data_IF_097078382975
#
_entry.id   IF_097078382975
#
_cell.length_a   1.000
_cell.length_b   1.000
_cell.length_c   1.000
_cell.angle_alpha   90.00
_cell.angle_beta   90.00
_cell.angle_gamma   90.00
#
_symmetry.space_group_name_H-M   'P 1'
#
loop_
_entity.id
_entity.type
_entity.pdbx_description
1 polymer ?
#
# COMPACT_ATOMS: atom_id res chain seq x y z
N UNK A 1 -11.41 -17.85 -14.01
CA UNK A 1 -12.85 -17.09 -13.90
C UNK A 1 -12.15 -16.05 -12.93
N UNK A 2 -11.96 -15.03 -13.76
CA UNK A 2 -11.48 -13.59 -12.86
C UNK A 2 -12.33 -12.85 -13.65
N UNK A 3 -13.78 -12.52 -13.10
CA UNK A 3 -14.55 -11.65 -13.80
C UNK A 3 -14.17 -9.70 -13.38
N UNK A 4 -12.97 -9.31 -14.36
CA UNK A 4 -13.05 -8.17 -14.57
C UNK A 4 -13.65 -7.65 -15.37
N UNK A 5 -15.18 -6.57 -14.63
CA UNK A 5 -15.70 -5.49 -14.75
C UNK A 5 -15.01 -4.90 -15.57
N UNK A 6 -14.82 -4.50 -16.94
CA UNK A 6 -14.65 -3.49 -17.66
C UNK A 6 -15.74 -1.86 -17.28
N UNK A 7 -15.20 -1.85 -15.96
CA UNK A 7 -16.10 -0.50 -15.93
C UNK A 7 -15.25 0.44 -16.34
N UNK A 8 -15.04 1.09 -17.08
CA UNK A 8 -15.12 2.54 -17.64
C UNK A 8 -14.95 4.23 -16.99
N UNK A 9 -13.52 3.55 -15.85
CA UNK A 9 -13.63 4.18 -14.32
C UNK A 9 -13.40 5.53 -14.27
N UNK A 10 -12.61 6.05 -15.26
CA UNK A 10 -12.30 7.52 -15.85
C UNK A 10 -12.82 8.63 -15.31
N UNK A 11 -14.27 8.55 -15.72
CA UNK A 11 -14.76 9.95 -14.62
C UNK A 11 -15.33 9.84 -13.78
N UNK A 12 -15.83 8.50 -13.11
CA UNK A 12 -16.29 8.50 -12.32
C UNK A 12 -15.53 8.03 -11.25
N UNK A 13 -14.46 7.68 -10.92
CA UNK A 13 -13.55 7.53 -9.90
C UNK A 13 -12.60 8.68 -10.05
N UNK A 14 -12.37 9.25 -10.70
CA UNK A 14 -11.46 10.70 -10.72
C UNK A 14 -12.06 11.61 -9.64
N UNK A 15 -13.21 12.14 -9.47
CA UNK A 15 -13.43 13.26 -8.38
C UNK A 15 -13.00 12.51 -6.83
N UNK A 16 -13.91 11.36 -6.98
CA UNK A 16 -13.92 10.69 -5.49
C UNK A 16 -12.41 10.37 -5.53
N UNK A 17 -11.46 10.17 -6.16
CA UNK A 17 -10.36 10.03 -5.88
C UNK A 17 -9.39 11.51 -5.63
N UNK A 18 -10.00 12.02 -6.49
CA UNK A 18 -9.50 13.87 -5.80
C UNK A 18 -9.84 13.77 -4.53
N UNK A 19 -11.03 13.96 -4.14
CA UNK A 19 -11.60 14.52 -3.39
C UNK A 19 -11.07 13.62 -1.81
N UNK A 20 -10.77 12.30 -1.64
CA UNK A 20 -10.19 11.47 -1.34
C UNK A 20 -8.84 11.58 -0.74
N UNK A 21 -8.04 11.95 -1.80
CA UNK A 21 -6.41 11.56 -2.47
C UNK A 21 -5.46 12.05 -1.16
N UNK A 22 -6.11 13.34 -0.46
CA UNK A 22 -5.33 13.71 0.92
C UNK A 22 -4.83 12.55 1.84
N UNK A 23 -6.65 11.82 1.95
CA UNK A 23 -6.52 10.89 2.92
C UNK A 23 -6.24 9.79 2.81
N UNK A 24 -5.60 9.35 1.33
CA UNK A 24 -4.80 8.15 0.34
C UNK A 24 -3.57 8.65 0.91
N UNK A 25 -3.27 9.84 0.94
CA UNK A 25 -1.42 10.28 1.08
C UNK A 25 -1.05 10.09 2.45
N UNK A 26 -2.32 10.95 3.40
CA UNK A 26 -1.90 11.03 4.52
C UNK A 26 -1.63 9.34 5.12
N UNK A 27 -2.47 8.51 4.84
CA UNK A 27 -2.31 7.13 4.85
C UNK A 27 -1.15 6.62 4.71
N UNK A 28 -0.90 6.63 3.58
CA UNK A 28 0.71 6.42 3.17
C UNK A 28 1.76 7.07 4.19
N UNK A 29 2.00 8.37 4.36
CA UNK A 29 2.58 8.65 5.19
C UNK A 29 3.01 8.28 6.60
N UNK A 30 1.66 8.04 7.42
CA UNK A 30 1.90 7.77 8.54
C UNK A 30 1.72 6.27 8.98
N UNK A 31 0.95 5.22 8.19
CA UNK A 31 1.38 4.01 8.04
C UNK A 31 2.02 3.13 7.31
N UNK A 32 2.14 3.44 6.11
CA UNK A 32 2.77 2.61 4.98
C UNK A 32 4.12 2.85 5.36
N UNK A 33 4.79 4.25 5.39
CA UNK A 33 6.23 4.89 5.37
C UNK A 33 6.46 5.25 7.32
N UNK A 34 5.83 5.70 7.51
CA UNK A 34 6.89 6.08 8.88
C UNK A 34 6.47 4.76 9.81
N UNK A 35 5.44 4.17 9.94
CA UNK A 35 5.48 3.11 11.17
C UNK A 35 5.86 1.55 10.47
N UNK A 36 4.83 1.44 9.26
CA UNK A 36 5.21 -0.13 8.23
C UNK A 36 6.81 0.10 8.29
N UNK A 37 7.44 0.89 7.03
CA UNK A 37 8.62 0.61 6.84
C UNK A 37 9.80 0.89 7.66
N UNK A 38 9.48 1.63 8.33
CA UNK A 38 10.39 2.04 9.65
C UNK A 38 10.82 0.78 10.45
N UNK A 39 9.76 -0.06 10.87
CA UNK A 39 9.56 -1.39 11.09
C UNK A 39 10.70 -2.43 10.21
N UNK A 40 11.07 -2.37 9.26
CA UNK A 40 11.05 -3.23 7.96
C UNK A 40 12.97 -2.24 7.69
N UNK A 41 13.11 -1.16 7.39
CA UNK A 41 14.12 -0.49 7.32
C UNK A 41 15.06 -0.63 8.75
N UNK A 42 14.65 -0.27 9.34
CA UNK A 42 15.58 0.24 10.72
C UNK A 42 15.87 -0.90 11.61
N UNK A 43 14.87 -1.93 11.41
CA UNK A 43 15.08 -3.23 12.27
C UNK A 43 15.62 -4.52 11.84
N UNK A 44 14.10 -4.89 10.45
CA UNK A 44 14.17 -6.29 10.12
C UNK A 44 15.46 -6.03 8.99
N UNK A 45 15.96 -5.51 8.45
CA UNK A 45 17.03 -5.53 7.40
C UNK A 45 18.10 -5.49 8.03
N UNK A 46 18.36 -5.06 9.46
CA UNK A 46 19.48 -4.82 10.16
C UNK A 46 19.79 -6.14 10.21
N UNK A 47 19.17 -7.09 10.82
CA UNK A 47 19.06 -8.08 11.05
C UNK A 47 19.45 -9.43 10.07
N UNK A 48 18.64 -8.65 8.82
CA UNK A 48 18.73 -9.69 7.59
C UNK A 48 20.17 -9.57 7.12
N UNK A 49 20.41 -8.23 7.04
CA UNK A 49 21.95 -8.30 6.58
C UNK A 49 23.37 -8.86 7.84
N UNK A 50 22.97 -9.60 8.87
CA UNK A 50 23.90 -10.19 9.96
C UNK A 50 24.44 -11.51 8.89
N UNK A 51 26.11 -11.68 9.03
CA UNK A 51 26.52 -12.64 7.86
C UNK A 51 26.01 -13.80 8.37
N UNK A 52 25.56 -14.34 7.54
CA UNK A 52 24.88 -15.99 7.26
C UNK A 52 23.62 -15.63 7.81
N UNK A 53 22.96 -15.04 7.52
CA UNK A 53 21.05 -14.76 7.84
C UNK A 53 21.08 -15.30 6.27
N UNK A 54 21.29 -14.53 5.40
CA UNK A 54 21.03 -13.67 3.68
C UNK A 54 21.99 -14.66 3.35
N UNK A 55 21.62 -16.14 3.25
CA UNK A 55 22.85 -16.82 2.02
C UNK A 55 23.22 -16.91 1.12
N UNK A 56 22.13 -17.31 0.38
CA UNK A 56 21.83 -17.78 -1.62
C UNK A 56 21.48 -16.38 -2.13
N UNK A 57 20.18 -15.55 -1.63
CA UNK A 57 20.12 -14.21 -2.30
C UNK A 57 20.21 -13.13 -1.19
N UNK A 58 19.60 -11.85 -1.63
CA UNK A 58 19.94 -10.48 -0.71
C UNK A 58 18.56 -10.07 -1.12
N UNK A 59 17.38 -10.04 -1.06
CA UNK A 59 16.01 -9.32 -1.21
C UNK A 59 16.09 -7.92 -1.10
N UNK A 60 16.88 -7.38 -0.21
CA UNK A 60 16.65 -6.38 0.97
C UNK A 60 16.97 -4.98 -0.29
N UNK A 61 18.27 -4.85 -1.27
CA UNK A 61 17.98 -3.94 -2.16
C UNK A 61 17.02 -3.54 -2.66
N UNK A 62 16.48 -5.10 -3.71
CA UNK A 62 14.99 -4.36 -4.28
C UNK A 62 13.63 -4.31 -3.26
N UNK A 63 14.11 -4.51 -2.05
CA UNK A 63 12.60 -3.99 -1.16
C UNK A 63 12.88 -2.20 -0.88
N UNK A 64 14.22 -2.08 -0.85
CA UNK A 64 14.60 -0.62 -0.34
C UNK A 64 14.31 0.02 -1.78
N UNK A 65 14.62 -0.12 -2.96
CA UNK A 65 14.39 0.55 -4.03
C UNK A 65 13.04 0.61 -4.31
N UNK A 66 12.08 -0.10 -3.88
CA UNK A 66 10.66 -0.16 -4.00
C UNK A 66 10.26 0.69 -3.39
N UNK A 67 10.57 0.61 -1.87
CA UNK A 67 10.20 1.90 -0.90
C UNK A 67 10.44 3.42 -1.33
N UNK A 68 11.51 3.32 -1.77
CA UNK A 68 12.09 4.79 -2.69
C UNK A 68 11.17 5.08 -3.68
N UNK A 69 10.38 4.55 -5.06
CA UNK A 69 9.93 4.05 -5.86
C UNK A 69 8.49 4.64 -5.30
N UNK A 70 7.75 3.77 -4.40
CA UNK A 70 7.17 4.36 -3.75
C UNK A 70 6.24 5.59 -3.21
N UNK A 71 7.52 6.34 -2.45
CA UNK A 71 7.86 7.47 -2.10
C UNK A 71 7.54 8.51 -2.95
N UNK A 72 8.57 8.01 -4.33
CA UNK A 72 8.27 8.92 -5.11
C UNK A 72 6.70 8.53 -6.52
N UNK A 73 6.20 8.10 -6.16
CA UNK A 73 4.72 8.36 -6.29
C UNK A 73 4.01 9.00 -5.85
N UNK A 74 4.22 8.72 -4.53
CA UNK A 74 3.62 9.67 -3.58
C UNK A 74 3.50 11.23 -3.57
N UNK A 75 4.64 11.77 -3.71
CA UNK A 75 5.19 12.90 -4.15
C UNK A 75 4.82 13.31 -5.43
N UNK A 76 4.65 12.76 -6.27
CA UNK A 76 4.42 13.12 -7.37
C UNK A 76 2.44 13.04 -7.56
N UNK A 77 1.77 12.43 -6.53
CA UNK A 77 0.37 12.46 -6.16
C UNK A 77 0.22 13.77 -5.58
N UNK A 78 0.91 14.34 -4.50
CA UNK A 78 0.92 15.67 -3.81
C UNK A 78 0.99 16.76 -4.77
N UNK A 79 2.31 16.50 -5.88
CA UNK A 79 2.17 17.72 -6.89
C UNK A 79 1.17 17.94 -7.70
N UNK A 80 -0.05 16.64 -8.25
CA UNK A 80 -0.84 17.02 -9.05
C UNK A 80 -1.89 16.94 -8.41
N UNK A 81 -1.93 17.23 -7.32
CA UNK A 81 -3.19 16.93 -6.43
C UNK A 81 -2.96 19.04 -6.40
N UNK A 82 -1.87 19.65 -5.94
CA UNK A 82 -1.37 21.10 -6.09
C UNK A 82 -1.80 21.60 -7.40
N UNK A 83 -1.28 20.82 -8.11
CA UNK A 83 -1.71 21.77 -10.03
C UNK A 83 -3.10 21.43 -10.63
N UNK A 84 -3.91 20.38 -9.60
CA UNK A 84 -5.08 20.04 -10.36
C UNK A 84 -5.11 18.98 -11.21
N UNK A 85 -3.85 18.48 -11.36
CA UNK A 85 -4.00 17.55 -12.71
C UNK A 85 -3.93 15.98 -12.25
N UNK A 86 -5.66 16.05 -12.53
CA UNK A 86 -6.09 14.71 -12.14
C UNK A 86 -5.88 13.74 -12.75
N UNK A 87 -5.31 13.83 -14.32
CA UNK A 87 -4.96 12.73 -15.20
C UNK A 87 -3.55 11.93 -14.45
N UNK A 88 -2.36 13.18 -13.71
CA UNK A 88 -1.20 12.58 -13.07
C UNK A 88 -1.59 12.39 -11.58
N UNK A 89 -2.39 12.46 -11.12
CA UNK A 89 -2.59 11.57 -9.99
C UNK A 89 -3.43 10.81 -9.99
N UNK A 90 -4.23 10.06 -10.60
CA UNK A 90 -4.72 8.73 -10.91
C UNK A 90 -3.78 8.06 -11.83
N UNK A 91 -2.57 8.14 -12.49
CA UNK A 91 -1.43 7.65 -13.14
C UNK A 91 -0.46 7.00 -11.81
N UNK A 92 -0.31 8.25 -11.33
CA UNK A 92 0.91 7.95 -10.16
C UNK A 92 -0.40 6.78 -9.14
N UNK A 93 -1.49 7.35 -8.88
CA UNK A 93 -2.15 6.21 -7.93
C UNK A 93 -2.17 4.94 -8.28
N UNK A 94 -2.27 4.71 -9.55
CA UNK A 94 -2.14 3.45 -10.01
C UNK A 94 -0.97 2.69 -10.36
N UNK A 95 0.27 3.50 -10.65
CA UNK A 95 1.41 3.06 -10.30
C UNK A 95 2.06 2.49 -9.21
N UNK A 96 1.35 3.26 -7.45
CA UNK A 96 1.93 3.24 -7.00
C UNK A 96 1.04 1.57 -6.08
N UNK A 97 -0.29 1.45 -6.49
CA UNK A 97 -1.55 0.65 -5.77
C UNK A 97 -0.75 -0.66 -6.57
N UNK A 98 -0.35 -1.11 -8.37
CA UNK A 98 0.45 -1.98 -8.43
C UNK A 98 1.94 -2.33 -7.80
N UNK A 99 2.83 -1.16 -7.87
CA UNK A 99 3.92 -1.92 -7.10
C UNK A 99 4.15 -2.41 -5.64
N UNK A 100 2.46 -1.72 -4.83
CA UNK A 100 2.57 -2.46 -3.93
C UNK A 100 2.20 -3.83 -3.56
N UNK A 101 1.43 -3.96 -4.52
CA UNK A 101 1.07 -5.39 -4.88
C UNK A 101 1.73 -6.42 -5.01
N UNK A 102 3.08 -6.17 -5.81
CA UNK A 102 3.92 -6.78 -6.16
C UNK A 102 4.98 -6.71 -4.91
N UNK A 103 4.72 -5.60 -4.30
CA UNK A 103 5.94 -5.29 -3.00
C UNK A 103 5.27 -6.67 -2.08
N UNK A 104 4.21 -6.47 -1.54
CA UNK A 104 3.41 -7.28 -0.54
C UNK A 104 3.66 -8.52 -1.25
N UNK A 105 3.47 -9.51 -2.27
CA UNK A 105 4.13 -10.18 -2.43
C UNK A 105 5.48 -10.77 -2.33
N UNK A 106 6.28 -9.76 -2.44
CA UNK A 106 7.66 -10.83 -2.33
C UNK A 106 8.01 -10.40 -0.89
N UNK A 107 7.14 -10.03 0.20
CA UNK A 107 7.52 -9.56 1.79
C UNK A 107 7.08 -11.37 2.08
N UNK A 108 5.44 -11.30 1.68
CA UNK A 108 4.82 -12.51 2.07
C UNK A 108 5.28 -13.66 1.89
N UNK A 109 5.93 -13.98 0.76
CA UNK A 109 6.80 -15.11 -0.03
C UNK A 109 8.38 -15.64 -0.09
N UNK A 110 8.53 -14.30 0.10
CA UNK A 110 10.09 -13.94 -0.40
C UNK A 110 11.03 -13.57 0.82
N UNK A 111 11.03 -12.34 1.35
CA UNK A 111 11.67 -11.70 2.37
C UNK A 111 11.28 -12.12 3.81
N UNK A 112 9.86 -12.25 4.17
CA UNK A 112 9.57 -12.77 5.84
C UNK A 112 9.79 -14.42 5.51
N UNK A 113 9.19 -15.35 4.94
CA UNK A 113 10.20 -16.84 4.88
C UNK A 113 11.68 -16.90 4.69
N UNK A 114 12.24 -16.12 4.55
CA UNK A 114 14.02 -15.84 4.49
C UNK A 114 14.39 -15.49 5.76
N UNK A 115 13.43 -14.70 6.29
CA UNK A 115 13.44 -13.91 7.79
C UNK A 115 13.36 -15.02 8.85
N UNK A 116 12.46 -16.14 8.57
CA UNK A 116 12.08 -16.93 9.51
C UNK A 116 13.08 -17.96 9.49
N UNK A 117 13.93 -18.32 8.21
CA UNK A 117 14.41 -19.50 7.91
C UNK A 117 16.32 -19.34 8.44
N UNK A 118 15.92 -18.15 8.39
CA UNK A 118 17.80 -17.76 8.18
C UNK A 118 18.29 -17.27 9.70
N UNK A 119 17.26 -16.42 10.69
CA UNK A 119 17.31 -16.31 11.69
C UNK A 119 17.70 -17.09 13.08
N UNK A 120 18.33 -16.90 13.93
CA UNK A 120 18.50 -17.67 15.28
C UNK A 120 17.00 -17.21 15.81
N UNK A 121 16.59 -18.05 16.88
CA UNK A 121 15.51 -18.05 17.62
C UNK A 121 16.42 -16.73 18.79
N UNK A 122 17.45 -16.84 19.36
CA UNK A 122 17.99 -15.52 19.91
C UNK A 122 17.85 -14.18 19.06
N UNK A 123 18.04 -13.90 17.42
CA UNK A 123 18.05 -12.55 17.00
C UNK A 123 16.08 -12.46 16.43
N UNK A 124 15.77 -13.49 16.32
CA UNK A 124 14.08 -13.31 16.62
C UNK A 124 13.62 -12.68 17.57
N UNK A 125 14.00 -13.67 18.78
CA UNK A 125 13.70 -12.67 20.04
C UNK A 125 13.97 -11.77 20.43
N UNK A 126 15.12 -11.05 19.97
CA UNK A 126 15.52 -9.07 20.17
C UNK A 126 15.17 -8.63 19.30
N UNK A 127 14.80 -9.07 17.71
CA UNK A 127 13.93 -8.26 16.66
C UNK A 127 12.67 -7.99 17.25
N UNK A 128 12.08 -9.51 18.32
CA UNK A 128 10.08 -9.14 18.76
C UNK A 128 10.44 -7.84 19.68
N UNK A 129 11.44 -7.89 20.19
CA UNK A 129 11.45 -6.84 21.47
C UNK A 129 11.79 -5.10 20.76
N UNK A 130 12.42 -5.35 20.06
CA UNK A 130 12.33 -3.54 18.82
C UNK A 130 10.90 -3.86 18.40
N UNK A 131 10.56 -4.69 17.51
CA UNK A 131 9.31 -4.12 17.24
C UNK A 131 8.47 -3.77 18.31
N UNK A 132 8.21 -4.42 19.36
CA UNK A 132 7.26 -4.06 20.48
C UNK A 132 7.75 -2.61 21.34
N UNK A 133 9.40 -2.46 21.13
CA UNK A 133 9.57 -1.25 21.57
C UNK A 133 8.90 -0.01 20.75
N UNK A 134 9.04 -0.31 19.28
CA UNK A 134 8.80 0.68 17.84
C UNK A 134 7.28 1.02 18.30
N UNK A 135 6.58 -0.22 18.43
CA UNK A 135 5.14 -0.09 18.29
C UNK A 135 4.46 0.70 19.64
N UNK A 136 5.30 0.91 20.36
CA UNK A 136 5.01 1.61 21.46
C UNK A 136 5.30 3.21 21.39
N UNK A 137 6.56 3.34 21.04
CA UNK A 137 6.89 4.44 20.52
C UNK A 137 5.96 5.31 19.44
N UNK A 138 5.57 4.52 18.71
CA UNK A 138 4.91 5.02 17.44
C UNK A 138 3.09 4.85 17.44
N UNK A 139 2.96 4.41 18.91
CA UNK A 139 1.64 4.15 19.01
C UNK A 139 0.97 3.40 18.85
N UNK A 140 1.28 2.46 17.58
CA UNK A 140 0.73 1.57 16.59
C UNK A 140 -0.65 1.29 16.80
N UNK A 141 -1.19 1.01 18.34
CA UNK A 141 -2.54 0.89 18.56
C UNK A 141 -3.89 2.24 17.55
N UNK A 142 -3.54 3.32 18.24
CA UNK A 142 -3.87 4.41 17.73
C UNK A 142 -3.94 4.50 15.97
N UNK A 143 -2.48 4.49 15.67
CA UNK A 143 -2.49 4.26 14.20
C UNK A 143 -3.24 3.47 13.53
N UNK A 144 -3.32 1.95 13.94
CA UNK A 144 -4.20 0.97 13.72
C UNK A 144 -5.72 1.39 13.77
N UNK A 145 -6.29 2.21 15.02
CA UNK A 145 -8.03 2.50 15.04
C UNK A 145 -8.26 3.29 13.87
N UNK A 146 -7.26 4.13 13.52
CA UNK A 146 -7.52 5.03 12.67
C UNK A 146 -7.72 4.56 11.52
N UNK A 147 -6.45 3.68 10.70
CA UNK A 147 -7.07 3.66 9.81
C UNK A 147 -7.60 2.91 8.98
N UNK A 148 -8.08 2.01 10.01
CA UNK A 148 -9.20 0.67 10.14
C UNK A 148 -10.67 1.42 9.99
N UNK A 149 -11.04 2.29 10.86
CA UNK A 149 -11.92 3.61 10.51
C UNK A 149 -12.21 3.86 9.60
N UNK A 150 -11.14 5.11 8.96
CA UNK A 150 -10.85 5.67 7.58
C UNK A 150 -11.38 4.22 6.48
N UNK A 151 -10.64 3.10 6.56
CA UNK A 151 -10.89 1.90 5.69
C UNK A 151 -12.49 1.58 5.28
N UNK A 152 -13.29 2.01 6.56
CA UNK A 152 -14.82 1.77 6.79
C UNK A 152 -15.53 2.74 6.17
N UNK A 153 -15.04 3.95 6.44
CA UNK A 153 -15.74 4.66 5.96
C UNK A 153 -15.44 5.48 4.68
N UNK A 154 -14.30 4.81 3.65
CA UNK A 154 -14.43 4.72 2.41
C UNK A 154 -15.01 3.82 1.63
N UNK A 155 -15.12 2.60 2.21
CA UNK A 155 -16.07 1.47 1.83
C UNK A 155 -17.38 1.67 1.68
N UNK A 156 -17.77 2.57 2.84
CA UNK A 156 -19.15 2.74 2.94
C UNK A 156 -19.35 4.04 1.92
N UNK A 157 -18.89 4.90 1.61
CA UNK A 157 -19.18 6.15 0.68
C UNK A 157 -18.73 5.46 -0.49
N UNK A 158 -18.00 4.66 -0.90
CA UNK A 158 -18.15 3.43 -2.62
C UNK A 158 -19.17 3.19 -2.49
N UNK A 159 -20.00 2.43 -1.32
CA UNK A 159 -21.04 1.41 -1.80
C UNK A 159 -22.41 2.03 -1.93
N UNK A 160 -22.35 3.87 -1.06
CA UNK A 160 -23.31 4.60 -1.66
C UNK A 160 -23.45 4.74 -2.85
N UNK A 161 -22.47 5.41 -3.09
CA UNK A 161 -21.92 5.47 -4.85
C UNK A 161 -22.46 4.75 -5.87
N UNK A 162 -22.26 3.47 -5.39
CA UNK A 162 -22.20 2.45 -6.37
C UNK A 162 -23.75 2.61 -6.41
N UNK A 163 -24.86 2.41 -5.05
CA UNK A 163 -26.16 2.08 -5.15
C UNK A 163 -26.90 3.91 -6.14
N UNK A 164 -26.02 4.82 -5.76
CA UNK A 164 -27.03 6.56 -6.29
C UNK A 164 -26.67 6.01 -7.71
N UNK A 165 -25.87 5.69 -8.24
CA UNK A 165 -25.36 5.24 -9.87
C UNK A 165 -26.01 4.48 -10.46
N UNK A 166 -26.25 3.20 -9.57
CA UNK A 166 -27.62 2.45 -10.37
C UNK A 166 -29.08 2.91 -10.35
N UNK A 167 -29.09 3.57 -9.50
CA UNK A 167 -30.59 4.18 -9.14
C UNK A 167 -30.64 5.35 -10.31
N UNK A 168 -29.74 5.57 -11.09
CA UNK A 168 -29.32 7.04 -11.71
C UNK A 168 -29.74 6.56 -13.24
N UNK A 169 -29.79 5.41 -13.66
CA UNK A 169 -29.94 4.80 -15.29
C UNK A 169 -28.92 4.89 -16.14
N UNK A 170 -27.71 4.90 -15.87
CA UNK A 170 -26.68 4.94 -16.71
C UNK A 170 -26.44 3.35 -16.84
N UNK A 171 -27.53 3.02 -18.20
CA UNK A 171 -27.40 1.48 -19.04
C UNK A 171 -26.07 1.23 -18.92
N UNK A 172 -25.36 -0.30 -18.37
CA UNK A 172 -24.64 -0.75 -18.65
C UNK A 172 -24.26 -1.22 -20.05
N UNK A 173 -23.54 -0.90 -21.19
CA UNK A 173 -23.51 -1.54 -22.22
C UNK A 173 -22.97 -2.52 -22.64
N UNK A 174 -22.58 -3.84 -21.91
CA UNK A 174 -22.20 -5.09 -22.40
C UNK A 174 -21.38 -4.72 -23.93
N UNK A 175 -20.80 -4.84 -24.11
CA UNK A 175 -20.05 -4.59 -25.57
C UNK A 175 -19.32 -6.03 -25.31
N UNK A 176 -20.62 -6.94 -26.23
CA UNK A 176 -19.81 -8.45 -26.30
C UNK A 176 -19.44 -8.27 -27.72
N UNK A 177 -17.74 -8.16 -27.32
CA UNK A 177 -16.94 -8.78 -28.34
C UNK A 177 -17.39 -10.14 -29.39
N UNK A 178 -18.09 -10.06 -30.25
CA UNK A 178 -18.30 -11.24 -31.26
C UNK A 178 -16.55 -11.12 -31.69
N UNK A 179 -16.26 -12.16 -32.58
CA UNK A 179 -15.31 -12.47 -33.43
C UNK A 179 -13.74 -12.24 -32.91
#
# INVERSE_FOLDING_TARGET
>A
MERYAEFDLKDLIAPILFENANCFIQFIHEFADHFHHAKEEDILFRYLEIPGVLTHCNPVPQMLFEHSKAREFVRNMENAIQAKKINELTANAGQYARLLKEHIYKEDNILYPMAERGLSDEAKSSLLKEYIETDNRLNSHAIWLKYEILCIELEQQLNVQKETVAKSGYETRVIHKKG
#
